data_IF_813250785392
#
_entry.id   IF_813250785392
#
_cell.length_a   1.000
_cell.length_b   1.000
_cell.length_c   1.000
_cell.angle_alpha   90.00
_cell.angle_beta   90.00
_cell.angle_gamma   90.00
#
_symmetry.space_group_name_H-M   'P 1'
#
loop_
_entity.id
_entity.type
_entity.pdbx_description
1 polymer ?
#
# COMPACT_ATOMS: atom_id res chain seq x y z
N UNK A 1 -3.91 -6.53 -1.98
CA UNK A 1 -4.68 -7.20 -2.28
C UNK A 1 -5.37 -8.19 -3.23
N UNK A 2 -5.33 -7.34 -4.79
CA UNK A 2 -5.71 -8.46 -5.97
C UNK A 2 -4.95 -9.17 -6.35
N UNK A 3 -3.64 -9.02 -6.41
CA UNK A 3 -2.61 -10.05 -6.67
C UNK A 3 -2.62 -11.29 -6.66
N UNK A 4 -2.59 -10.80 -4.49
CA UNK A 4 -2.76 -11.82 -3.61
C UNK A 4 -4.00 -12.99 -3.67
N UNK A 5 -4.84 -12.24 -4.04
CA UNK A 5 -6.08 -13.13 -4.22
C UNK A 5 -5.93 -13.90 -5.64
N UNK A 6 -5.45 -13.17 -6.61
CA UNK A 6 -5.37 -14.19 -7.74
C UNK A 6 -4.13 -15.55 -7.76
N UNK A 7 -3.23 -14.46 -6.93
CA UNK A 7 -2.27 -16.51 -6.41
C UNK A 7 -3.06 -17.53 -6.12
N UNK A 8 -3.82 -17.25 -4.87
CA UNK A 8 -4.55 -17.97 -3.78
C UNK A 8 -5.82 -18.91 -4.98
N UNK A 9 -6.73 -17.77 -5.87
CA UNK A 9 -7.50 -18.66 -6.58
C UNK A 9 -6.91 -19.66 -7.82
N UNK A 10 -5.52 -18.96 -8.27
CA UNK A 10 -5.18 -19.71 -9.41
C UNK A 10 -4.78 -21.24 -8.61
N UNK A 11 -4.00 -21.39 -7.80
CA UNK A 11 -3.60 -22.67 -7.07
C UNK A 11 -4.41 -22.92 -6.17
N UNK A 12 -5.78 -22.78 -6.01
CA UNK A 12 -7.22 -23.30 -5.80
C UNK A 12 -7.88 -24.21 -6.67
N UNK A 13 -7.54 -23.33 -7.65
CA UNK A 13 -8.47 -23.75 -9.00
C UNK A 13 -6.97 -24.92 -9.70
N UNK A 14 -6.00 -25.16 -8.93
CA UNK A 14 -5.06 -26.48 -9.74
C UNK A 14 -4.04 -25.66 -10.75
N UNK A 15 -3.39 -24.85 -11.01
CA UNK A 15 -2.59 -24.46 -11.80
C UNK A 15 -1.14 -24.59 -11.06
N UNK A 16 -0.56 -25.31 -11.81
CA UNK A 16 0.54 -26.30 -11.03
C UNK A 16 1.81 -25.29 -11.25
N UNK A 17 1.86 -24.63 -12.38
CA UNK A 17 3.12 -24.03 -12.82
C UNK A 17 3.57 -23.20 -11.96
N UNK A 18 4.62 -22.34 -12.82
CA UNK A 18 5.77 -21.05 -12.18
C UNK A 18 4.60 -19.95 -11.68
N UNK A 19 3.94 -19.62 -10.07
CA UNK A 19 3.90 -17.87 -10.16
C UNK A 19 4.48 -17.19 -9.48
N UNK A 20 4.79 -16.20 -10.27
CA UNK A 20 5.84 -15.52 -9.39
C UNK A 20 4.92 -13.78 -8.93
N UNK A 21 4.86 -12.96 -8.26
CA UNK A 21 4.20 -11.83 -7.69
C UNK A 21 5.11 -10.93 -7.50
N UNK A 22 4.90 -10.01 -8.44
CA UNK A 22 5.96 -8.79 -8.15
C UNK A 22 5.42 -7.76 -7.20
N UNK A 23 6.07 -6.81 -6.42
CA UNK A 23 5.44 -5.90 -5.51
C UNK A 23 6.52 -5.06 -5.25
N UNK A 24 6.02 -3.64 -5.26
CA UNK A 24 7.26 -2.64 -4.27
C UNK A 24 7.50 -3.13 -3.23
N UNK A 25 6.56 -2.68 -2.39
CA UNK A 25 6.41 -2.99 -0.49
C UNK A 25 6.82 -4.49 -0.61
N UNK A 26 7.48 -4.46 0.64
CA UNK A 26 8.46 -5.91 1.20
C UNK A 26 7.68 -6.67 2.22
N UNK A 27 6.32 -5.96 2.15
CA UNK A 27 5.16 -7.11 2.90
C UNK A 27 4.53 -7.70 2.01
N UNK A 28 4.23 -8.81 2.19
CA UNK A 28 2.98 -10.22 1.96
C UNK A 28 1.85 -9.34 1.08
N UNK A 29 0.88 -9.90 0.49
CA UNK A 29 -0.10 -9.10 0.03
C UNK A 29 -1.36 -8.93 1.43
N UNK A 30 -1.40 -7.91 1.42
CA UNK A 30 -2.85 -7.43 2.83
C UNK A 30 -3.97 -6.90 2.39
N UNK A 31 -4.18 -6.41 3.42
CA UNK A 31 -5.45 -5.19 3.29
C UNK A 31 -4.97 -4.01 3.13
N UNK A 32 -5.29 -2.71 3.19
CA UNK A 32 -5.17 -1.72 3.38
C UNK A 32 -5.99 -0.89 3.94
N UNK A 33 -6.81 -1.14 4.96
CA UNK A 33 -8.22 -0.53 6.02
C UNK A 33 -7.39 -0.23 6.88
N UNK A 34 -6.77 -0.91 7.58
CA UNK A 34 -6.13 -0.89 8.83
C UNK A 34 -5.16 0.36 8.95
N UNK A 35 -4.72 0.81 7.78
CA UNK A 35 -3.53 1.87 7.58
C UNK A 35 -3.97 3.52 8.19
N UNK A 36 -5.27 4.01 7.97
CA UNK A 36 -5.86 5.01 8.09
C UNK A 36 -6.53 5.08 10.05
N UNK A 37 -6.66 4.03 10.58
CA UNK A 37 -7.28 3.61 11.71
C UNK A 37 -6.27 2.90 12.99
N UNK A 38 -6.41 1.47 12.90
CA UNK A 38 -5.86 0.96 14.58
C UNK A 38 -4.12 0.58 13.63
N UNK A 39 -4.19 0.36 13.20
CA UNK A 39 -2.53 0.19 12.78
C UNK A 39 -2.09 1.33 12.86
N UNK A 40 -2.56 2.64 12.66
CA UNK A 40 -1.84 3.88 12.41
C UNK A 40 -1.94 4.31 13.90
N UNK A 41 -2.65 3.96 14.95
CA UNK A 41 -2.95 4.49 16.15
C UNK A 41 -2.14 3.30 16.49
N UNK A 42 -1.37 2.04 16.17
CA UNK A 42 -0.37 1.34 17.08
C UNK A 42 -1.81 0.28 17.79
N UNK A 43 -2.34 0.24 17.61
CA UNK A 43 -3.42 -0.56 18.29
C UNK A 43 -3.40 -1.82 17.92
N UNK A 44 -3.10 -2.29 16.50
CA UNK A 44 -3.01 -3.25 16.43
C UNK A 44 -1.56 -3.98 15.16
N UNK A 45 -0.96 -5.21 14.67
CA UNK A 45 -0.23 -5.59 13.66
C UNK A 45 -1.31 -5.98 12.86
N UNK A 46 -0.25 -5.91 11.07
CA UNK A 46 -0.95 -6.08 9.99
C UNK A 46 -1.51 -8.02 9.81
N UNK A 47 -0.74 -8.58 10.69
CA UNK A 47 -1.30 -9.90 11.02
C UNK A 47 -2.19 -10.33 10.36
N UNK A 48 -3.56 -9.83 10.98
CA UNK A 48 -4.94 -10.38 10.81
C UNK A 48 -5.26 -9.99 9.19
N UNK A 49 -4.54 -8.67 8.80
CA UNK A 49 -4.83 -8.33 7.38
C UNK A 49 -4.13 -8.87 6.30
N UNK A 50 -3.44 -9.60 6.12
CA UNK A 50 -2.68 -10.52 4.79
C UNK A 50 -3.67 -11.19 4.49
N UNK A 51 -3.55 -11.15 2.92
CA UNK A 51 -4.18 -11.84 2.21
C UNK A 51 -4.51 -12.84 2.22
N UNK A 52 -3.26 -13.95 2.44
CA UNK A 52 -3.20 -15.06 3.30
C UNK A 52 -2.05 -15.13 4.04
N UNK A 53 -1.51 -15.96 4.66
CA UNK A 53 -0.59 -16.17 5.78
C UNK A 53 0.42 -16.25 5.12
N UNK A 54 2.03 -15.57 6.04
CA UNK A 54 3.46 -15.01 5.12
C UNK A 54 3.71 -16.67 4.78
N UNK A 55 4.13 -17.53 5.32
CA UNK A 55 4.07 -18.90 5.04
C UNK A 55 2.89 -20.00 3.80
N UNK A 56 1.62 -19.14 3.75
CA UNK A 56 0.91 -19.81 2.72
C UNK A 56 1.64 -19.83 1.28
N UNK A 57 2.37 -19.03 0.77
CA UNK A 57 3.19 -18.06 -0.30
C UNK A 57 4.54 -19.51 -0.63
N UNK A 58 5.45 -19.52 0.33
CA UNK A 58 6.34 -20.92 0.20
C UNK A 58 5.80 -22.03 -0.16
N UNK A 59 4.91 -22.43 0.79
CA UNK A 59 4.05 -23.46 1.05
C UNK A 59 3.22 -24.09 -0.68
N UNK A 60 2.53 -23.45 -1.07
CA UNK A 60 1.89 -22.90 -2.22
C UNK A 60 2.66 -22.81 -3.98
N UNK A 61 4.44 -22.65 -3.10
CA UNK A 61 4.97 -22.38 -4.62
C UNK A 61 4.98 -20.90 -4.95
N UNK A 62 4.21 -19.91 -4.79
CA UNK A 62 3.99 -18.43 -5.10
C UNK A 62 5.81 -18.02 -4.49
N UNK A 63 6.33 -17.31 -5.71
CA UNK A 63 7.61 -16.53 -5.73
C UNK A 63 7.10 -15.10 -5.21
N UNK A 64 7.11 -14.57 -4.04
CA UNK A 64 7.32 -13.46 -4.10
C UNK A 64 8.74 -12.22 -4.12
N UNK A 65 8.39 -11.23 -5.14
CA UNK A 65 9.40 -10.33 -5.28
C UNK A 65 9.16 -8.96 -5.13
N UNK A 66 10.09 -8.62 -4.21
CA UNK A 66 10.27 -7.06 -3.76
C UNK A 66 10.90 -6.18 -4.88
N UNK A 67 10.44 -5.96 -6.01
CA UNK A 67 10.45 -4.93 -7.19
C UNK A 67 9.68 -4.11 -7.44
N UNK A 68 10.33 -3.01 -8.45
CA UNK A 68 9.35 -2.08 -9.33
C UNK A 68 9.24 -2.07 -10.58
N UNK A 69 7.92 -3.04 -11.26
CA UNK A 69 7.94 -3.56 -12.73
C UNK A 69 8.15 -1.95 -13.21
N UNK A 70 8.82 -1.85 -14.10
CA UNK A 70 9.15 -0.49 -14.66
C UNK A 70 8.33 -0.90 -16.25
N UNK A 71 8.48 -2.02 -16.76
CA UNK A 71 7.80 -1.42 -18.12
C UNK A 71 7.55 -3.75 -18.23
N UNK A 72 6.72 -3.19 -19.65
CA UNK A 72 6.51 -4.92 -20.31
C UNK A 72 6.80 -4.73 -21.80
N UNK A 73 8.11 -5.73 -21.78
CA UNK A 73 8.42 -6.26 -23.17
C UNK A 73 7.56 -7.13 -23.70
N UNK A 74 6.43 -6.60 -24.45
CA UNK A 74 5.26 -8.07 -25.44
C UNK A 74 6.00 -8.63 -25.81
N UNK A 75 7.14 -8.73 -27.12
CA UNK A 75 7.42 -9.28 -27.96
C UNK A 75 8.34 -10.36 -26.96
N UNK A 76 9.14 -10.02 -26.62
CA UNK A 76 10.06 -10.50 -25.58
C UNK A 76 9.21 -11.64 -24.16
N UNK A 77 8.34 -11.14 -24.25
CA UNK A 77 6.97 -11.71 -23.01
C UNK A 77 7.82 -12.00 -21.99
N UNK A 78 8.56 -10.51 -21.68
CA UNK A 78 9.16 -10.15 -20.03
C UNK A 78 8.79 -9.06 -19.74
N UNK A 79 8.39 -8.85 -18.36
CA UNK A 79 8.64 -7.67 -17.38
C UNK A 79 9.77 -6.98 -17.06
N UNK A 80 10.22 -6.01 -17.12
CA UNK A 80 11.36 -5.41 -16.95
C UNK A 80 11.25 -4.81 -15.35
N UNK A 81 11.88 -4.87 -14.43
CA UNK A 81 12.29 -4.65 -13.16
C UNK A 81 13.40 -3.30 -13.16
N UNK A 82 12.90 -3.17 -11.99
CA UNK A 82 14.09 -1.66 -11.20
C UNK A 82 15.38 -2.62 -10.95
N UNK A 83 16.57 -1.77 -11.47
CA UNK A 83 18.02 -2.25 -11.24
C UNK A 83 18.28 -3.04 -12.42
N UNK A 84 17.57 -3.35 -14.09
CA UNK A 84 17.70 -3.69 -15.10
C UNK A 84 17.56 -5.25 -15.06
N UNK A 85 17.24 -5.97 -14.38
CA UNK A 85 15.98 -7.30 -13.98
C UNK A 85 15.06 -7.37 -14.76
N UNK A 86 15.04 -8.67 -15.14
CA UNK A 86 13.85 -9.07 -16.34
C UNK A 86 13.22 -10.29 -15.79
N UNK A 87 11.90 -10.45 -16.06
CA UNK A 87 11.40 -11.75 -15.39
C UNK A 87 10.50 -12.20 -16.90
N UNK A 88 10.73 -13.20 -17.27
CA UNK A 88 9.88 -13.92 -18.24
C UNK A 88 8.16 -14.46 -17.60
N UNK A 89 7.48 -14.31 -19.12
CA UNK A 89 5.87 -14.52 -18.46
C UNK A 89 5.03 -15.49 -19.92
N UNK A 90 4.61 -16.60 -19.27
CA UNK A 90 3.50 -17.11 -20.49
C UNK A 90 2.53 -16.50 -20.36
N UNK A 91 1.96 -15.80 -19.08
CA UNK A 91 0.44 -15.03 -19.06
C UNK A 91 1.02 -13.81 -17.93
N UNK A 92 0.55 -12.49 -18.62
CA UNK A 92 0.78 -11.68 -17.49
C UNK A 92 -0.86 -10.60 -16.62
N UNK A 93 -0.71 -11.05 -15.55
CA UNK A 93 -1.60 -9.95 -14.78
C UNK A 93 -1.44 -9.13 -13.98
N UNK A 94 -2.11 -7.76 -14.42
CA UNK A 94 -1.74 -6.66 -14.10
C UNK A 94 -2.85 -6.09 -12.91
N UNK A 95 -2.17 -6.18 -11.84
CA UNK A 95 -2.76 -5.83 -10.54
C UNK A 95 -1.72 -4.60 -9.52
N UNK A 96 -1.52 -3.79 -10.13
CA UNK A 96 -0.81 -2.30 -9.66
C UNK A 96 -1.67 -1.66 -8.88
N UNK A 97 -3.14 -1.62 -8.91
CA UNK A 97 -3.70 -0.38 -8.41
C UNK A 97 -3.60 0.95 -8.85
N UNK A 98 -3.69 1.74 -7.69
CA UNK A 98 -3.49 2.90 -8.23
C UNK A 98 -1.97 3.64 -7.30
N UNK A 99 -1.97 4.77 -7.47
CA UNK A 99 -0.91 5.39 -6.61
C UNK A 99 -1.09 6.83 -5.93
N UNK A 100 -1.11 7.46 -4.69
CA UNK A 100 -1.13 8.62 -4.23
C UNK A 100 -0.60 9.65 -5.45
N UNK A 101 -2.45 10.60 -5.41
CA UNK A 101 -2.03 11.76 -6.44
C UNK A 101 -1.27 12.51 -5.71
N UNK A 102 0.13 13.34 -6.28
CA UNK A 102 0.97 14.04 -5.73
C UNK A 102 0.31 15.43 -5.95
N UNK A 103 0.95 15.98 -4.74
CA UNK A 103 -0.53 17.82 -4.07
C UNK A 103 1.26 18.48 -4.65
N UNK A 104 0.44 19.34 -6.32
CA UNK A 104 1.68 20.04 -6.74
C UNK A 104 1.54 21.44 -6.60
N UNK A 105 2.40 21.82 -5.32
CA UNK A 105 2.65 23.03 -4.84
C UNK A 105 4.28 23.17 -3.93
N UNK A 106 4.40 23.98 -4.13
CA UNK A 106 5.93 24.80 -3.55
C UNK A 106 5.75 24.38 -2.07
N UNK A 107 6.67 23.60 -1.53
CA UNK A 107 7.04 23.16 -0.28
C UNK A 107 6.10 21.49 -0.24
N UNK A 108 5.61 21.07 -0.76
CA UNK A 108 5.18 19.75 -0.91
C UNK A 108 5.65 18.51 -0.88
N UNK A 109 7.33 18.65 -1.07
CA UNK A 109 8.49 17.85 -0.78
C UNK A 109 8.98 17.81 0.46
N UNK A 110 8.67 19.24 1.29
CA UNK A 110 9.50 19.38 2.60
C UNK A 110 9.26 18.21 3.82
N UNK A 111 10.18 17.83 4.52
CA UNK A 111 9.99 17.34 6.09
C UNK A 111 8.49 17.46 6.47
N UNK A 112 7.81 16.56 6.97
CA UNK A 112 6.63 16.39 7.40
C UNK A 112 5.13 16.66 6.62
N UNK A 113 5.95 16.75 5.64
CA UNK A 113 4.39 16.34 4.39
C UNK A 113 4.08 14.88 4.08
N UNK A 114 3.37 13.86 4.70
CA UNK A 114 3.09 12.79 4.26
C UNK A 114 1.80 12.43 3.85
N UNK A 115 1.94 11.75 2.67
CA UNK A 115 0.77 10.92 1.84
C UNK A 115 0.32 9.11 2.43
N UNK A 116 -0.72 8.78 2.43
CA UNK A 116 -1.37 7.35 2.79
C UNK A 116 -1.93 6.61 1.86
N UNK A 117 -0.45 5.57 1.79
CA UNK A 117 -0.83 4.69 0.36
C UNK A 117 -0.40 3.04 1.18
N UNK A 118 0.99 3.30 1.59
CA UNK A 118 1.94 2.21 1.74
C UNK A 118 1.85 1.90 3.33
N UNK A 119 2.74 0.65 4.16
CA UNK A 119 3.17 0.27 5.53
C UNK A 119 3.95 1.29 5.87
N UNK A 120 5.01 1.92 5.46
CA UNK A 120 5.98 2.75 5.14
C UNK A 120 5.78 3.94 5.14
N UNK A 121 4.60 4.41 4.83
CA UNK A 121 4.02 6.03 4.73
C UNK A 121 3.09 6.14 6.30
N UNK A 122 2.43 4.72 6.54
CA UNK A 122 1.52 4.93 7.89
C UNK A 122 2.61 5.15 8.73
N UNK A 123 3.17 4.42 9.11
CA UNK A 123 4.50 4.19 9.95
C UNK A 123 5.04 5.79 9.78
N UNK A 124 5.58 6.53 9.05
CA UNK A 124 5.94 7.34 8.58
C UNK A 124 5.03 8.77 9.59
N UNK A 125 3.83 8.71 9.47
CA UNK A 125 3.17 9.63 9.80
C UNK A 125 2.71 9.16 11.77
N UNK A 126 2.81 8.01 12.08
CA UNK A 126 2.27 7.68 13.08
C UNK A 126 3.63 7.91 14.18
N UNK A 127 4.92 7.76 13.15
CA UNK A 127 6.29 8.05 13.99
C UNK A 127 6.40 9.49 14.68
N UNK A 128 5.43 10.70 13.69
CA UNK A 128 5.51 12.11 13.85
C UNK A 128 4.31 12.42 14.83
N UNK A 129 3.89 11.94 14.40
CA UNK A 129 2.19 11.80 15.86
C UNK A 129 2.28 11.49 17.36
N UNK A 130 2.25 12.41 17.71
CA UNK A 130 2.32 12.82 19.36
C UNK A 130 1.46 13.65 19.81
N UNK A 131 1.10 13.46 21.08
CA UNK A 131 0.41 14.14 21.84
C UNK A 131 0.47 15.83 21.83
N UNK A 132 -0.39 16.42 21.63
CA UNK A 132 -0.13 18.07 21.61
C UNK A 132 0.52 18.71 20.16
N UNK A 133 0.95 17.59 19.29
CA UNK A 133 1.69 18.10 17.87
C UNK A 133 0.44 18.49 17.20
N UNK A 134 0.69 19.48 16.00
CA UNK A 134 -0.45 19.60 15.27
C UNK A 134 0.00 19.43 13.47
N UNK A 135 -1.56 18.76 13.30
CA UNK A 135 -1.55 18.28 11.79
C UNK A 135 -2.64 18.94 10.76
N UNK A 136 -1.94 19.38 9.25
CA UNK A 136 -3.01 19.71 8.98
C UNK A 136 -3.53 18.74 7.69
N UNK A 137 -4.81 17.98 7.43
CA UNK A 137 -5.03 16.89 6.97
C UNK A 137 -5.65 18.04 5.37
N UNK A 138 -5.50 17.57 4.33
CA UNK A 138 -5.75 18.42 3.12
C UNK A 138 -6.46 16.98 2.16
N UNK A 139 -7.72 17.34 1.93
CA UNK A 139 -8.69 16.39 1.37
C UNK A 139 -9.52 15.63 2.19
N UNK A 140 -10.86 15.36 2.33
CA UNK A 140 -11.68 14.89 3.60
C UNK A 140 -12.77 13.98 2.62
N UNK A 141 -11.82 13.00 2.06
CA UNK A 141 -12.31 11.83 1.38
C UNK A 141 -12.68 10.89 2.84
N UNK A 142 -13.23 9.88 2.75
CA UNK A 142 -13.07 8.53 3.53
C UNK A 142 -11.65 8.34 4.30
N UNK A 143 -10.64 7.98 3.52
CA UNK A 143 -9.14 8.27 4.31
C UNK A 143 -8.98 9.32 4.76
N UNK A 144 -9.08 10.58 4.32
CA UNK A 144 -8.99 12.09 5.74
C UNK A 144 -9.61 12.09 6.10
N UNK A 145 -10.93 11.84 6.47
CA UNK A 145 -11.67 11.62 7.84
C UNK A 145 -11.01 10.63 8.43
N UNK A 146 -10.66 9.26 8.36
CA UNK A 146 -10.21 8.28 9.27
C UNK A 146 -8.99 8.90 10.25
N UNK A 147 -8.17 9.17 8.98
CA UNK A 147 -6.59 9.75 9.25
C UNK A 147 -7.05 10.92 10.95
N UNK A 148 -7.88 11.85 10.38
CA UNK A 148 -7.94 13.21 11.38
C UNK A 148 -9.14 12.45 12.49
N UNK A 149 -9.63 11.14 12.12
CA UNK A 149 -10.29 10.94 13.65
C UNK A 149 -8.96 10.13 14.40
N UNK A 150 -7.68 9.58 13.52
CA UNK A 150 -6.95 8.75 14.39
C UNK A 150 -6.50 9.56 15.00
N UNK A 151 -5.45 10.56 14.58
CA UNK A 151 -4.39 11.37 14.82
C UNK A 151 -5.62 12.21 15.90
N UNK A 152 -6.86 12.69 15.80
CA UNK A 152 -7.42 13.27 17.07
C UNK A 152 -7.58 12.30 18.15
N UNK A 153 -7.62 10.80 18.22
CA UNK A 153 -7.59 9.71 19.25
C UNK A 153 -6.42 9.59 19.60
N UNK A 154 -5.34 10.21 19.08
CA UNK A 154 -3.74 9.80 19.58
C UNK A 154 -3.17 11.48 20.44
N UNK A 155 -4.06 12.14 20.49
CA UNK A 155 -4.04 13.37 20.96
C UNK A 155 -3.16 14.67 20.12
N UNK A 156 -3.55 14.75 18.38
CA UNK A 156 -3.21 15.59 17.67
C UNK A 156 -4.22 16.66 17.77
N UNK A 157 -3.75 17.72 17.46
CA UNK A 157 -4.39 18.60 17.36
C UNK A 157 -4.52 18.96 15.87
N UNK A 158 -5.54 18.64 15.34
CA UNK A 158 -6.35 18.20 13.58
C UNK A 158 -6.85 19.61 13.36
N UNK A 159 -6.31 20.20 12.17
CA UNK A 159 -6.69 20.91 10.97
C UNK A 159 -7.27 20.76 10.00
N UNK A 160 -8.57 20.51 9.14
CA UNK A 160 -8.57 19.81 8.12
C UNK A 160 -9.22 21.03 7.04
N UNK A 161 -8.40 20.73 5.67
CA UNK A 161 -9.21 21.44 4.61
C UNK A 161 -9.55 20.80 3.49
N UNK A 162 -10.73 20.87 2.48
CA UNK A 162 -11.31 20.24 1.96
C UNK A 162 -11.73 21.48 0.91
N UNK A 163 -11.98 21.33 -0.46
CA UNK A 163 -12.83 21.83 -1.59
C UNK A 163 -13.89 21.43 -0.62
N UNK A 164 -14.80 23.12 -1.00
CA UNK A 164 -16.08 22.59 -0.50
C UNK A 164 -16.60 23.27 1.15
N UNK A 165 -18.09 23.16 1.19
CA UNK A 165 -18.64 23.92 2.63
C UNK A 165 -18.76 22.46 3.31
N UNK A 166 -18.31 20.96 3.20
CA UNK A 166 -19.01 20.12 4.19
C UNK A 166 -17.50 18.67 3.32
N UNK A 167 -17.27 17.70 4.27
CA UNK A 167 -16.83 16.84 4.39
C UNK A 167 -17.63 16.00 3.70
N UNK A 168 -16.76 14.59 2.73
CA UNK A 168 -17.85 13.81 1.62
C UNK A 168 -18.62 13.01 2.95
#
# INVERSE_FOLDING_TARGET
MAGGVAAKTLREGGYDGRLVLIGHEPTPPFGRPPLSKTYLRGEESLSGWLVNPDRWYESNRVELVAATATGVNVPMRQVELDAGRSIAFGKLLITTGGENRHLDLAGAELPGVFQLRTVAESDAIKEAAHRGARALVVGMGFIGCEVTASLTQMGVKVTSVLPGAAPL
#
